data_IF_465682116730
#
_entry.id   IF_465682116730
#
_cell.length_a   1.000
_cell.length_b   1.000
_cell.length_c   1.000
_cell.angle_alpha   90.00
_cell.angle_beta   90.00
_cell.angle_gamma   90.00
#
_symmetry.space_group_name_H-M   'P 1'
#
loop_
_entity.id
_entity.type
_entity.pdbx_description
1 polymer ?
#
# COMPACT_ATOMS: atom_id res chain seq x y z
N UNK A 1 2.67 13.37 -20.38
CA UNK A 1 3.40 13.60 -18.95
C UNK A 1 4.63 13.21 -18.74
N UNK A 2 5.26 13.84 -18.33
CA UNK A 2 6.69 13.49 -17.58
C UNK A 2 7.31 11.81 -17.80
N UNK A 3 6.19 10.99 -16.68
CA UNK A 3 5.84 9.32 -16.12
C UNK A 3 6.21 8.88 -17.85
N UNK A 4 5.57 9.27 -18.87
CA UNK A 4 5.40 8.78 -20.47
C UNK A 4 7.06 8.90 -20.82
N UNK A 5 7.15 10.20 -21.02
CA UNK A 5 8.50 9.90 -21.58
C UNK A 5 9.75 9.44 -21.11
N UNK A 6 9.56 9.04 -19.39
CA UNK A 6 10.59 8.15 -19.17
C UNK A 6 10.27 6.88 -19.21
N UNK A 7 9.27 6.42 -19.37
CA UNK A 7 8.93 4.79 -19.72
C UNK A 7 9.56 4.46 -20.92
N UNK A 8 8.84 5.72 -22.31
CA UNK A 8 9.23 5.91 -23.52
C UNK A 8 10.75 5.17 -23.50
N UNK A 9 11.76 5.93 -22.84
CA UNK A 9 13.28 6.03 -22.78
C UNK A 9 13.64 4.56 -22.20
N UNK A 10 13.26 4.40 -21.28
CA UNK A 10 13.52 2.78 -20.17
C UNK A 10 13.17 1.58 -21.27
N UNK A 11 11.66 2.27 -21.95
CA UNK A 11 11.10 0.88 -23.39
C UNK A 11 12.10 0.97 -24.48
N UNK A 12 12.85 2.08 -24.80
CA UNK A 12 13.51 2.27 -26.20
C UNK A 12 14.75 1.64 -25.87
N UNK A 13 15.15 1.51 -24.51
CA UNK A 13 16.48 0.43 -24.26
C UNK A 13 16.46 -0.76 -23.94
N UNK A 14 15.08 -1.03 -23.95
CA UNK A 14 14.89 -2.79 -23.40
C UNK A 14 14.90 -2.99 -21.68
N UNK A 15 14.43 -1.81 -20.80
CA UNK A 15 14.92 -1.71 -19.90
C UNK A 15 13.71 -1.79 -18.81
N UNK A 16 13.08 -2.69 -18.19
CA UNK A 16 11.88 -2.62 -17.45
C UNK A 16 12.44 -1.86 -16.51
N UNK A 17 10.84 -1.05 -16.09
CA UNK A 17 10.92 0.08 -15.29
C UNK A 17 9.85 0.16 -14.53
N UNK A 18 10.42 1.13 -13.35
CA UNK A 18 9.16 1.14 -12.06
C UNK A 18 9.28 2.67 -11.75
N UNK A 19 7.83 3.18 -11.99
CA UNK A 19 7.99 4.84 -11.99
C UNK A 19 6.68 4.94 -11.21
N UNK A 20 7.03 5.59 -9.62
CA UNK A 20 5.98 6.13 -8.51
C UNK A 20 5.58 7.80 -9.15
N UNK A 21 4.42 7.59 -9.13
CA UNK A 21 4.12 8.78 -9.40
C UNK A 21 3.22 9.43 -7.89
N UNK A 22 3.83 10.44 -7.48
CA UNK A 22 2.39 11.10 -6.69
C UNK A 22 1.57 12.51 -6.97
N UNK A 23 0.31 12.25 -6.27
CA UNK A 23 -0.53 13.02 -7.03
C UNK A 23 -0.80 14.27 -6.32
N UNK A 24 -0.50 15.70 -6.51
CA UNK A 24 -0.59 17.19 -5.64
C UNK A 24 -1.89 17.67 -5.89
N UNK A 25 -2.39 17.79 -6.65
CA UNK A 25 -4.10 18.72 -6.77
C UNK A 25 -4.95 18.13 -5.32
N UNK A 26 -5.10 17.25 -5.14
CA UNK A 26 -6.01 17.55 -3.73
C UNK A 26 -5.42 18.13 -2.68
N UNK A 27 -4.53 19.39 -2.64
CA UNK A 27 -4.37 20.01 -1.33
C UNK A 27 -4.57 21.13 -1.44
N UNK A 28 -4.64 21.98 -0.81
CA UNK A 28 -5.00 23.44 -0.45
C UNK A 28 -4.21 24.25 -1.42
N UNK A 29 -4.40 25.20 -2.01
CA UNK A 29 -5.70 26.04 -2.02
C UNK A 29 -6.62 25.15 -3.09
N UNK A 30 -6.83 23.75 -3.65
CA UNK A 30 -7.13 22.69 -4.29
C UNK A 30 -7.36 23.63 -6.09
N UNK A 31 -6.02 23.79 -6.28
CA UNK A 31 -6.17 24.23 -7.68
C UNK A 31 -5.27 23.44 -8.71
N UNK A 32 -6.42 23.44 -9.59
CA UNK A 32 -6.03 23.10 -11.25
C UNK A 32 -6.04 23.49 -12.95
N UNK A 33 -5.38 23.21 -13.86
CA UNK A 33 -6.00 23.60 -14.65
C UNK A 33 -7.98 23.88 -15.34
N UNK A 34 -7.57 24.69 -15.31
CA UNK A 34 -9.19 25.21 -15.73
C UNK A 34 -9.65 24.61 -17.31
N UNK A 35 -10.99 24.27 -17.23
CA UNK A 35 -11.50 23.66 -18.36
C UNK A 35 -11.40 22.30 -18.78
N UNK A 36 -10.87 21.26 -17.60
CA UNK A 36 -11.03 19.88 -17.58
C UNK A 36 -11.97 19.14 -16.99
N UNK A 37 -13.13 19.84 -15.56
CA UNK A 37 -14.23 19.29 -15.48
C UNK A 37 -15.02 20.46 -15.31
N UNK A 38 -16.39 19.65 -14.79
CA UNK A 38 -17.20 21.01 -14.53
C UNK A 38 -17.38 22.13 -12.94
N UNK A 39 -16.14 21.44 -12.25
CA UNK A 39 -16.09 22.37 -10.94
C UNK A 39 -14.71 23.16 -11.49
N UNK A 40 -14.89 24.80 -10.93
CA UNK A 40 -13.99 25.77 -10.98
C UNK A 40 -12.56 24.86 -10.12
N UNK A 41 -11.65 25.73 -10.77
CA UNK A 41 -10.39 25.56 -9.83
C UNK A 41 -10.45 26.20 -8.40
N UNK A 42 -9.75 25.75 -7.43
CA UNK A 42 -10.12 26.32 -5.89
C UNK A 42 -11.62 26.43 -5.67
N UNK A 43 -12.73 25.55 -5.92
CA UNK A 43 -13.88 25.53 -5.36
C UNK A 43 -13.96 24.41 -4.46
N UNK A 44 -12.50 23.56 -4.09
CA UNK A 44 -12.40 22.62 -2.72
C UNK A 44 -12.47 21.62 -2.98
N UNK A 45 -12.21 20.78 -2.37
CA UNK A 45 -11.52 19.32 -2.50
C UNK A 45 -12.67 18.62 -3.21
N UNK A 46 -13.64 18.65 -3.20
CA UNK A 46 -14.78 17.59 -4.37
C UNK A 46 -13.71 18.20 -6.33
N UNK A 47 -13.59 19.17 -6.26
CA UNK A 47 -12.98 19.51 -7.25
C UNK A 47 -12.00 19.34 -7.82
N UNK A 48 -10.79 19.00 -6.47
CA UNK A 48 -9.78 18.52 -6.62
C UNK A 48 -9.49 17.15 -6.91
N UNK A 49 -10.16 15.96 -6.22
CA UNK A 49 -10.61 15.16 -6.35
C UNK A 49 -11.42 14.55 -7.85
N UNK A 50 -12.27 15.14 -8.39
CA UNK A 50 -12.47 15.16 -9.56
C UNK A 50 -11.35 15.19 -10.73
N UNK A 51 -10.83 16.30 -10.72
CA UNK A 51 -9.66 16.63 -11.44
C UNK A 51 -8.68 15.60 -11.55
N UNK A 52 -8.40 14.85 -9.97
CA UNK A 52 -7.53 14.05 -10.08
C UNK A 52 -8.06 12.56 -10.83
N UNK A 53 -9.21 12.31 -10.54
CA UNK A 53 -9.77 11.04 -11.47
C UNK A 53 -9.85 11.36 -12.68
N UNK A 54 -9.91 12.91 -13.32
CA UNK A 54 -9.83 13.32 -15.01
C UNK A 54 -8.44 13.25 -15.32
N UNK A 55 -7.57 13.20 -14.60
CA UNK A 55 -5.81 13.46 -14.73
C UNK A 55 -5.66 12.05 -15.00
N UNK A 56 -6.13 11.02 -14.39
CA UNK A 56 -6.38 9.79 -14.11
C UNK A 56 -6.28 8.87 -15.67
N UNK A 57 -7.44 9.17 -16.08
CA UNK A 57 -8.17 8.79 -17.14
C UNK A 57 -7.17 9.45 -17.91
N UNK A 58 -6.55 10.63 -18.20
CA UNK A 58 -6.48 11.12 -19.00
C UNK A 58 -4.85 10.33 -19.33
N UNK A 59 -3.92 10.67 -18.59
CA UNK A 59 -2.67 9.63 -18.05
C UNK A 59 -2.81 8.24 -18.86
N UNK A 60 -4.32 6.93 -18.44
CA UNK A 60 -4.46 5.96 -19.03
C UNK A 60 -4.79 6.24 -20.53
N UNK A 61 -5.21 7.34 -20.70
CA UNK A 61 -5.52 7.17 -22.25
C UNK A 61 -4.03 7.35 -23.14
N UNK A 62 -3.74 8.21 -23.15
CA UNK A 62 -2.10 8.61 -23.45
C UNK A 62 -1.24 7.16 -23.60
N UNK A 63 -1.22 6.71 -21.95
CA UNK A 63 -0.52 5.93 -21.79
C UNK A 63 -0.79 4.19 -23.22
N UNK A 64 -2.02 3.77 -22.75
CA UNK A 64 -2.75 3.08 -23.88
C UNK A 64 -1.98 2.60 -25.29
N UNK A 65 -1.57 4.55 -26.10
CA UNK A 65 -1.55 4.59 -26.63
C UNK A 65 0.42 4.16 -27.41
N UNK A 66 0.76 3.64 -26.21
CA UNK A 66 2.25 2.99 -26.16
C UNK A 66 2.58 1.80 -26.09
N UNK A 67 3.81 1.76 -26.67
CA UNK A 67 4.20 -0.09 -26.82
C UNK A 67 4.01 -0.50 -25.75
N UNK A 68 4.80 -0.16 -24.77
CA UNK A 68 4.83 -0.50 -23.11
C UNK A 68 3.67 -0.93 -22.63
N UNK A 69 2.43 -0.27 -22.84
CA UNK A 69 1.23 -0.65 -21.91
C UNK A 69 0.75 -1.73 -21.81
N UNK A 70 0.98 -2.75 -22.70
CA UNK A 70 0.22 -3.69 -22.75
C UNK A 70 0.91 -4.96 -21.56
N UNK A 71 2.15 -4.34 -21.04
CA UNK A 71 2.92 -5.46 -20.37
C UNK A 71 4.00 -4.74 -18.93
N UNK A 72 2.72 -3.03 -18.61
CA UNK A 72 2.80 -2.81 -17.87
C UNK A 72 1.74 -2.83 -16.56
N UNK A 73 2.22 -3.00 -15.27
CA UNK A 73 1.17 -3.18 -14.31
C UNK A 73 1.01 -1.50 -13.63
N UNK A 74 -0.12 -1.43 -13.78
CA UNK A 74 -0.64 0.01 -13.06
C UNK A 74 -1.24 -0.44 -11.90
N UNK A 75 -0.53 0.55 -10.61
CA UNK A 75 -1.34 0.63 -9.14
C UNK A 75 -1.74 1.85 -8.97
N UNK A 76 -2.70 1.80 -8.86
CA UNK A 76 -3.32 2.96 -8.17
C UNK A 76 -3.89 3.25 -6.83
N UNK A 77 -3.36 3.60 -5.72
CA UNK A 77 -3.27 3.84 -3.91
C UNK A 77 -3.43 5.05 -3.61
N UNK A 78 -4.36 5.11 -2.49
CA UNK A 78 -4.39 6.34 -1.60
C UNK A 78 -3.22 6.20 -0.50
N UNK A 79 -2.22 8.00 -0.32
CA UNK A 79 -1.63 7.39 0.85
C UNK A 79 -2.44 7.40 1.59
N UNK A 80 -3.27 8.16 1.99
CA UNK A 80 -4.46 8.32 3.58
C UNK A 80 -5.47 8.66 3.10
N UNK A 81 -6.18 8.75 3.97
CA UNK A 81 -7.80 9.09 3.75
C UNK A 81 -7.68 10.61 4.51
N UNK A 82 -8.98 11.84 4.57
CA UNK A 82 -8.70 12.95 4.53
C UNK A 82 -8.83 12.92 5.91
N UNK A 83 -8.35 14.02 6.94
CA UNK A 83 -9.10 14.41 7.98
C UNK A 83 -8.56 13.24 9.23
N UNK A 84 -8.12 13.49 10.29
CA UNK A 84 -7.89 12.81 11.45
C UNK A 84 -9.19 12.91 12.72
N UNK A 85 -10.36 14.16 12.76
CA UNK A 85 -10.90 14.33 13.58
C UNK A 85 -11.89 13.58 14.05
N UNK A 86 -12.07 12.86 15.53
CA UNK A 86 -12.79 12.01 15.78
C UNK A 86 -12.68 11.52 17.67
N UNK A 87 -13.37 10.93 18.06
CA UNK A 87 -13.38 10.68 19.57
C UNK A 87 -12.70 9.32 19.48
N UNK A 88 -12.49 8.78 18.63
CA UNK A 88 -11.93 7.04 18.93
C UNK A 88 -10.16 7.85 18.28
N UNK A 89 -8.99 7.05 19.00
CA UNK A 89 -7.99 7.39 18.55
C UNK A 89 -7.38 6.56 17.79
N UNK A 90 -8.24 6.05 16.48
CA UNK A 90 -7.42 5.30 15.92
C UNK A 90 -9.42 4.28 14.85
N UNK A 91 -10.08 5.66 14.38
CA UNK A 91 -11.17 5.22 13.89
C UNK A 91 -10.85 4.20 12.75
N UNK A 92 -11.23 3.08 12.52
CA UNK A 92 -10.94 1.95 11.48
C UNK A 92 -11.69 2.31 10.48
N UNK A 93 -12.54 2.69 10.31
CA UNK A 93 -13.24 3.50 9.09
C UNK A 93 -12.20 4.51 8.38
N UNK A 94 -11.86 5.29 9.00
CA UNK A 94 -10.89 6.20 8.61
C UNK A 94 -9.48 5.75 7.90
N UNK A 95 -9.01 4.74 7.77
CA UNK A 95 -7.82 4.22 7.24
C UNK A 95 -8.58 2.99 5.98
N UNK A 96 -9.71 3.09 5.81
CA UNK A 96 -10.00 2.70 4.36
C UNK A 96 -9.53 3.44 3.26
N UNK A 97 -8.87 2.82 2.50
CA UNK A 97 -8.48 3.68 1.30
C UNK A 97 -8.61 2.84 -0.46
N UNK A 98 -8.63 3.63 -1.22
CA UNK A 98 -9.09 2.79 -2.57
C UNK A 98 -8.01 2.39 -3.04
N UNK A 99 -7.48 1.17 -3.53
CA UNK A 99 -6.36 0.49 -3.96
C UNK A 99 -7.01 -0.41 -5.27
N UNK A 100 -6.16 -0.10 -6.83
CA UNK A 100 -6.72 -0.86 -7.89
C UNK A 100 -5.51 -0.77 -8.51
N UNK A 101 -5.40 -2.27 -9.40
CA UNK A 101 -4.37 -2.57 -9.97
C UNK A 101 -4.81 -2.95 -11.30
N UNK A 102 -4.66 -2.31 -12.63
CA UNK A 102 -4.70 -2.35 -14.10
C UNK A 102 -3.45 -2.87 -14.35
N UNK A 103 -3.71 -4.47 -15.25
CA UNK A 103 -3.03 -4.67 -15.89
C UNK A 103 -3.64 -5.68 -16.89
N UNK A 104 -4.73 -4.77 -17.65
CA UNK A 104 -5.69 -5.88 -18.79
C UNK A 104 -4.80 -7.14 -18.88
N UNK A 105 -4.48 -7.02 -19.69
CA UNK A 105 -3.66 -8.21 -20.73
C UNK A 105 -3.11 -9.11 -20.11
N UNK A 106 -3.30 -9.22 -18.71
CA UNK A 106 -2.31 -9.96 -17.63
C UNK A 106 -3.43 -10.41 -16.67
N UNK A 107 -4.21 -9.32 -16.05
CA UNK A 107 -5.19 -9.40 -15.10
C UNK A 107 -6.20 -9.76 -15.38
N UNK A 108 -7.26 -10.97 -14.70
CA UNK A 108 -8.70 -10.65 -15.10
C UNK A 108 -9.37 -9.83 -13.94
N UNK A 109 -10.65 -9.11 -14.43
CA UNK A 109 -11.26 -8.31 -13.94
C UNK A 109 -11.45 -9.09 -12.13
N UNK A 110 -11.56 -8.71 -11.27
CA UNK A 110 -11.83 -9.24 -9.91
C UNK A 110 -11.65 -8.32 -8.82
N UNK A 111 -12.98 -8.77 -7.69
CA UNK A 111 -12.71 -8.02 -6.29
C UNK A 111 -11.60 -8.76 -5.16
N UNK A 112 -10.81 -8.14 -4.33
CA UNK A 112 -10.38 -8.74 -3.52
C UNK A 112 -10.45 -8.14 -2.07
N UNK A 113 -11.83 -9.01 -1.08
CA UNK A 113 -12.14 -9.15 0.03
C UNK A 113 -10.81 -8.53 0.95
N UNK A 114 -10.21 -9.54 1.22
CA UNK A 114 -9.24 -9.68 2.07
C UNK A 114 -9.02 -8.83 2.99
N UNK A 115 -8.52 -8.39 3.70
CA UNK A 115 -7.83 -7.29 5.01
C UNK A 115 -6.70 -7.36 4.72
N UNK A 116 -6.15 -6.15 4.17
CA UNK A 116 -5.16 -5.42 3.66
C UNK A 116 -4.25 -4.04 4.64
N UNK A 117 -3.05 -4.26 4.67
CA UNK A 117 -2.70 -2.79 4.50
C UNK A 117 -1.46 -2.56 3.67
N UNK A 118 -1.06 -1.10 3.03
CA UNK A 118 -0.02 -0.35 2.51
C UNK A 118 1.31 -2.00 2.35
N UNK A 119 1.42 -1.75 3.49
CA UNK A 119 2.62 -2.71 3.49
C UNK A 119 2.60 -4.00 2.27
N UNK A 120 1.35 -4.74 1.85
CA UNK A 120 1.20 -5.85 1.63
C UNK A 120 1.15 -5.82 -0.38
N UNK A 121 1.03 -4.59 -0.51
CA UNK A 121 1.52 -3.89 -1.40
C UNK A 121 2.36 -4.33 -2.93
N UNK A 122 3.90 -4.40 -1.98
CA UNK A 122 5.13 -4.66 -2.82
C UNK A 122 5.29 -5.88 -2.53
N UNK A 123 5.03 -6.96 -1.52
CA UNK A 123 4.93 -8.63 -1.98
C UNK A 123 3.70 -9.04 -2.96
N UNK A 124 2.50 -8.30 -2.81
CA UNK A 124 1.55 -8.54 -3.91
C UNK A 124 1.80 -8.24 -5.45
N UNK A 125 2.53 -7.26 -5.80
CA UNK A 125 2.98 -6.88 -6.70
C UNK A 125 4.66 -7.83 -7.26
N UNK A 126 5.22 -7.78 -6.46
CA UNK A 126 6.54 -9.23 -6.91
C UNK A 126 5.45 -10.66 -6.65
N UNK A 127 4.78 -11.04 -6.19
CA UNK A 127 3.95 -12.34 -6.84
C UNK A 127 3.64 -11.83 -8.20
N UNK A 128 2.59 -10.88 -8.08
CA UNK A 128 2.00 -10.64 -9.41
C UNK A 128 2.77 -10.80 -11.03
N UNK A 129 4.01 -10.09 -10.52
CA UNK A 129 5.16 -10.31 -11.56
C UNK A 129 6.15 -11.34 -11.66
N UNK A 130 5.52 -12.65 -10.63
CA UNK A 130 6.38 -13.66 -10.85
C UNK A 130 7.82 -13.90 -10.63
N UNK A 131 8.26 -13.01 -9.89
CA UNK A 131 9.18 -12.87 -9.35
C UNK A 131 10.05 -13.41 -8.25
N UNK A 132 11.09 -14.25 -8.24
CA UNK A 132 12.09 -14.71 -7.11
C UNK A 132 12.71 -13.94 -5.97
N UNK A 133 12.27 -13.36 -4.93
CA UNK A 133 12.41 -12.46 -3.89
C UNK A 133 13.02 -12.85 -2.85
N UNK A 134 14.14 -12.63 -2.13
CA UNK A 134 14.53 -12.75 -1.11
C UNK A 134 13.88 -11.23 0.04
N UNK A 135 13.44 -10.97 0.91
CA UNK A 135 12.88 -9.68 1.34
C UNK A 135 12.63 -9.74 3.07
N UNK A 136 12.96 -8.49 3.65
CA UNK A 136 12.75 -8.16 4.55
C UNK A 136 10.78 -7.23 5.09
N UNK A 137 10.26 -7.77 4.00
CA UNK A 137 8.99 -7.48 3.94
C UNK A 137 8.16 -7.71 5.13
N UNK A 138 7.65 -6.97 6.35
CA UNK A 138 6.18 -7.33 7.19
C UNK A 138 4.76 -7.79 6.37
N UNK A 139 4.80 -6.76 5.05
CA UNK A 139 3.75 -7.34 4.41
C UNK A 139 3.70 -8.94 3.78
N UNK A 140 2.37 -9.25 3.36
CA UNK A 140 2.33 -10.57 2.64
C UNK A 140 1.57 -10.07 1.66
N UNK A 141 1.68 -11.24 0.69
CA UNK A 141 0.80 -11.83 -0.94
C UNK A 141 -0.13 -11.44 -0.41
N UNK A 142 -1.11 -10.77 -1.01
CA UNK A 142 -2.74 -10.70 -0.53
C UNK A 142 -3.39 -11.97 -1.42
N UNK A 143 -2.99 -12.11 -2.70
CA UNK A 143 -3.49 -13.32 -3.68
C UNK A 143 -3.22 -14.48 -3.14
N UNK A 144 -2.24 -15.00 -2.18
CA UNK A 144 -2.18 -15.94 -1.79
C UNK A 144 -3.62 -16.32 -0.29
N UNK A 145 -3.67 -17.76 -0.75
CA UNK A 145 -4.85 -18.13 0.25
C UNK A 145 -4.45 -18.43 1.47
N UNK A 146 -3.49 -18.23 1.83
CA UNK A 146 -2.91 -18.16 3.31
C UNK A 146 -3.21 -16.70 4.15
N UNK A 147 -3.54 -15.74 2.91
CA UNK A 147 -3.53 -14.46 3.65
C UNK A 147 -4.71 -14.26 4.01
N UNK A 148 -5.89 -15.03 2.55
CA UNK A 148 -7.12 -14.70 3.68
C UNK A 148 -7.48 -15.22 4.72
N UNK A 149 -6.99 -15.88 5.12
CA UNK A 149 -7.02 -16.60 6.35
C UNK A 149 -6.30 -15.66 7.80
N UNK A 150 -5.64 -14.48 7.22
CA UNK A 150 -5.03 -14.55 8.42
C UNK A 150 -5.23 -12.28 8.68
N UNK A 151 -6.18 -12.27 7.48
CA UNK A 151 -6.59 -10.79 7.34
C UNK A 151 -6.03 -9.40 8.40
N UNK A 152 -5.89 -8.69 7.97
CA UNK A 152 -5.29 -7.53 9.28
C UNK A 152 -4.93 -6.24 7.85
N UNK A 153 -5.28 -5.24 8.91
CA UNK A 153 -4.82 -3.38 8.79
C UNK A 153 -4.27 -3.17 10.10
N UNK A 154 -2.44 -2.65 9.68
CA UNK A 154 -1.92 -1.69 10.89
C UNK A 154 -2.29 -0.25 10.52
N UNK A 155 -2.98 0.31 11.74
CA UNK A 155 -2.99 1.33 11.92
C UNK A 155 -2.53 2.36 12.35
N UNK A 156 -2.19 3.66 11.94
CA UNK A 156 -1.07 4.35 13.12
C UNK A 156 -1.14 5.93 12.94
N UNK A 157 -1.21 6.95 13.95
CA UNK A 157 -1.10 7.98 13.80
C UNK A 157 0.24 8.36 14.69
N UNK A 158 0.08 9.92 15.48
CA UNK A 158 1.34 10.37 16.11
C UNK A 158 1.63 9.66 17.06
N UNK A 159 0.52 9.15 18.06
CA UNK A 159 0.45 8.93 19.60
C UNK A 159 0.41 7.25 19.60
N UNK A 160 -0.16 6.46 18.78
CA UNK A 160 -1.33 5.30 18.90
C UNK A 160 -0.89 4.62 17.40
N UNK A 161 -0.31 3.32 17.86
CA UNK A 161 -0.50 2.06 16.90
C UNK A 161 -1.53 1.32 17.18
N UNK A 162 -1.59 0.53 15.98
CA UNK A 162 -3.30 -0.60 16.35
C UNK A 162 -2.95 -1.40 15.28
N UNK A 163 -3.41 -2.64 15.19
CA UNK A 163 -3.94 -3.77 14.62
C UNK A 163 -5.32 -3.90 14.29
N UNK A 164 -5.99 -3.97 13.22
CA UNK A 164 -6.68 -4.59 13.11
C UNK A 164 -7.22 -5.36 12.44
N UNK A 165 -8.11 -6.77 12.91
CA UNK A 165 -7.95 -7.88 12.27
C UNK A 165 -9.12 -8.63 11.73
N UNK A 166 -10.35 -7.59 11.62
CA UNK A 166 -11.79 -7.95 11.05
C UNK A 166 -12.54 -7.67 11.41
N UNK A 167 -12.30 -7.85 12.88
CA UNK A 167 -13.41 -7.44 13.59
C UNK A 167 -13.16 -6.47 15.11
N UNK A 168 -11.82 -6.71 15.41
CA UNK A 168 -11.43 -6.32 16.47
C UNK A 168 -10.13 -5.62 16.53
N UNK A 169 -10.58 -4.33 17.29
CA UNK A 169 -8.87 -3.51 16.99
C UNK A 169 -7.93 -2.84 18.30
N UNK A 170 -6.38 -3.97 18.48
CA UNK A 170 -5.98 -3.65 19.12
C UNK A 170 -5.23 -1.79 19.36
N UNK A 171 -4.93 -1.41 20.24
CA UNK A 171 -3.55 -0.32 19.97
C UNK A 171 -2.88 -0.20 21.20
N UNK A 172 -2.29 0.27 21.20
CA UNK A 172 -0.52 0.34 21.65
C UNK A 172 -0.43 2.25 21.68
N UNK A 173 -0.23 2.29 23.34
CA UNK A 173 -0.40 4.01 23.18
C UNK A 173 1.08 3.96 24.19
N UNK A 174 1.65 5.35 24.80
CA UNK A 174 2.58 5.24 25.53
C UNK A 174 2.54 5.55 26.90
N UNK A 175 3.47 5.16 27.49
CA UNK A 175 3.28 4.83 29.11
C UNK A 175 2.91 3.18 29.35
N UNK A 176 2.68 2.47 28.52
CA UNK A 176 3.18 1.04 28.25
C UNK A 176 1.07 0.52 28.26
N UNK A 177 0.35 2.01 27.55
CA UNK A 177 -1.09 1.40 27.65
C UNK A 177 -1.80 0.86 26.52
N UNK A 178 -2.21 -0.19 26.68
CA UNK A 178 -2.98 -0.95 25.69
C UNK A 178 -4.35 -1.22 25.68
N UNK A 179 -4.89 -0.73 24.97
CA UNK A 179 -6.40 -0.86 24.79
C UNK A 179 -6.91 -1.91 23.60
N UNK A 180 -7.87 -2.43 23.34
CA UNK A 180 -9.20 -3.01 22.29
C UNK A 180 -9.82 -2.27 22.40
N UNK A 181 -10.69 -2.13 21.18
CA UNK A 181 -11.72 -1.91 20.74
C UNK A 181 -12.39 -3.26 19.94
N UNK A 182 -13.37 -3.98 20.42
CA UNK A 182 -14.42 -4.77 20.36
C UNK A 182 -15.44 -4.51 19.31
N UNK A 183 -15.63 -5.16 17.88
CA UNK A 183 -16.82 -4.82 17.12
C UNK A 183 -15.90 -3.07 16.25
N UNK A 184 -14.90 -2.85 15.95
CA UNK A 184 -14.07 -1.88 15.98
C UNK A 184 -14.67 -0.97 14.56
N UNK A 185 -15.58 -1.78 13.85
CA UNK A 185 -16.57 -1.03 13.08
C UNK A 185 -17.42 -1.07 13.08
N UNK A 186 -18.37 -1.99 14.02
CA UNK A 186 -19.51 -1.42 14.06
C UNK A 186 -20.06 -0.41 15.68
N UNK A 187 -20.70 -1.07 17.08
CA UNK A 187 -21.05 -0.11 17.99
C UNK A 187 -19.76 0.03 18.32
N UNK A 188 -18.20 -0.48 18.73
CA UNK A 188 -17.41 -0.01 18.85
C UNK A 188 -17.26 -0.22 20.33
N UNK A 189 -16.86 -1.41 21.20
CA UNK A 189 -16.63 -0.89 22.59
C UNK A 189 -14.99 -1.03 23.29
N UNK A 190 -14.75 0.64 23.90
CA UNK A 190 -13.05 0.38 24.24
C UNK A 190 -13.31 -0.50 25.57
N UNK A 191 -12.54 -0.95 25.93
CA UNK A 191 -11.49 -1.93 26.96
C UNK A 191 -10.16 -1.61 27.14
N UNK A 192 -10.04 -1.70 28.36
CA UNK A 192 -8.30 -1.79 28.63
C UNK A 192 -7.99 -2.96 28.68
N UNK A 193 -6.81 -3.68 27.78
CA UNK A 193 -5.88 -4.77 27.31
C UNK A 193 -4.60 -4.51 28.08
N UNK A 194 -4.14 -6.62 27.89
CA UNK A 194 -3.33 -6.48 28.74
C UNK A 194 -2.23 -7.63 27.75
N UNK A 195 -1.09 -8.07 27.82
CA UNK A 195 -0.12 -8.75 26.82
C UNK A 195 -1.06 -10.30 26.68
N UNK A 196 -1.81 -10.67 27.73
CA UNK A 196 -2.52 -11.65 27.65
C UNK A 196 -4.01 -11.71 26.34
N UNK A 197 -4.05 -11.02 25.87
CA UNK A 197 -4.43 -10.72 24.39
C UNK A 197 -3.47 -11.30 23.61
N UNK A 198 -4.12 -12.19 22.35
CA UNK A 198 -3.84 -12.73 21.07
C UNK A 198 -3.52 -11.47 20.49
N UNK A 199 -4.32 -10.75 19.50
CA UNK A 199 -4.40 -9.56 18.88
C UNK A 199 -3.00 -8.82 19.63
N UNK A 200 -3.30 -8.31 21.02
CA UNK A 200 -2.12 -6.84 21.55
C UNK A 200 -1.10 -7.44 21.54
N UNK A 201 -0.74 -9.04 21.08
CA UNK A 201 0.48 -9.76 21.32
C UNK A 201 1.18 -9.27 19.90
N UNK A 202 -0.29 -9.88 18.95
CA UNK A 202 0.16 -9.64 17.30
C UNK A 202 0.85 -7.93 17.11
N UNK A 203 -0.05 -7.14 17.89
CA UNK A 203 0.10 -5.47 17.25
C UNK A 203 1.69 -5.39 17.84
N UNK A 204 1.98 -5.85 19.30
CA UNK A 204 3.16 -5.28 20.18
C UNK A 204 4.44 -6.06 19.01
N UNK A 205 4.04 -7.36 18.75
CA UNK A 205 4.85 -8.20 17.38
C UNK A 205 5.61 -7.73 16.52
N UNK A 206 4.30 -6.82 15.17
CA UNK A 206 4.48 -5.97 14.67
C UNK A 206 5.03 -4.76 14.78
N UNK A 207 4.72 -3.93 15.61
CA UNK A 207 5.69 -2.43 15.97
C UNK A 207 6.72 -2.84 16.61
N UNK A 208 7.08 -3.24 17.75
CA UNK A 208 8.11 -3.56 18.02
C UNK A 208 9.21 -4.66 17.20
N UNK A 209 8.74 -5.55 16.91
CA UNK A 209 9.90 -6.28 15.73
C UNK A 209 10.26 -5.20 15.04
N UNK A 210 9.35 -3.97 14.14
CA UNK A 210 9.73 -3.34 13.30
C UNK A 210 10.50 -2.08 13.53
N UNK A 211 10.77 -1.92 15.06
CA UNK A 211 11.39 -0.91 15.89
C UNK A 211 12.95 -1.63 16.14
N UNK A 212 12.60 -3.01 16.72
CA UNK A 212 13.93 -3.39 17.48
C UNK A 212 14.57 -3.66 15.27
N UNK A 213 14.18 -4.39 14.31
CA UNK A 213 14.66 -3.94 13.31
C UNK A 213 15.36 -3.37 12.71
N UNK A 214 14.48 -2.01 12.72
CA UNK A 214 15.27 -0.50 12.37
C UNK A 214 16.32 -0.37 13.37
N UNK A 215 16.00 -0.33 14.56
CA UNK A 215 17.28 -0.07 15.59
C UNK A 215 18.85 -0.72 15.45
N UNK A 216 18.65 -2.08 15.45
CA UNK A 216 19.88 -2.76 15.10
C UNK A 216 20.08 -3.22 13.53
N UNK A 217 19.62 -2.22 12.54
CA UNK A 217 19.71 -2.18 11.04
C UNK A 217 19.67 -3.38 10.32
N UNK A 218 18.66 -4.76 11.00
CA UNK A 218 18.30 -5.27 10.10
C UNK A 218 17.53 -5.43 8.54
N UNK A 219 17.16 -3.88 8.52
CA UNK A 219 16.28 -3.87 7.34
C UNK A 219 17.46 -2.86 6.29
N UNK A 220 18.39 -2.62 6.65
CA UNK A 220 19.43 -2.21 5.66
C UNK A 220 19.47 -3.36 4.38
N UNK A 221 19.28 -2.65 3.25
CA UNK A 221 19.82 -3.28 2.18
C UNK A 221 21.04 -4.14 1.95
N UNK A 222 21.06 -5.78 1.99
CA UNK A 222 22.60 -6.31 1.84
C UNK A 222 22.62 -6.33 0.17
N UNK A 223 23.49 -5.41 -0.61
CA UNK A 223 23.89 -5.44 -1.58
C UNK A 223 24.60 -6.98 -1.72
N UNK A 224 23.77 -8.09 -2.06
CA UNK A 224 24.81 -9.87 -1.96
C UNK A 224 24.87 -9.90 -3.50
N UNK A 225 26.05 -9.42 -3.94
CA UNK A 225 26.51 -10.02 -4.59
C UNK A 225 27.03 -11.11 -4.60
N UNK A 226 27.13 -12.08 -3.53
CA UNK A 226 27.30 -13.53 -3.45
C UNK A 226 25.93 -14.17 -4.23
N UNK A 227 25.10 -13.80 -3.99
CA UNK A 227 23.92 -14.71 -4.50
C UNK A 227 23.63 -15.04 -5.64
N UNK A 228 23.96 -13.93 -6.43
CA UNK A 228 24.16 -14.33 -7.63
C UNK A 228 24.72 -14.95 -8.76
N UNK A 229 26.18 -15.46 -7.81
CA UNK A 229 27.00 -16.41 -7.85
C UNK A 229 26.64 -18.22 -7.38
N UNK A 230 25.83 -18.21 -6.69
CA UNK A 230 25.01 -19.30 -6.55
C UNK A 230 24.15 -19.99 -7.20
N UNK A 231 23.11 -18.92 -7.65
CA UNK A 231 22.22 -19.23 -8.61
C UNK A 231 22.50 -19.25 -9.88
N UNK A 232 23.49 -18.96 -10.51
CA UNK A 232 24.28 -19.24 -11.91
C UNK A 232 24.88 -20.67 -11.72
N UNK A 233 25.61 -21.02 -10.89
CA UNK A 233 26.18 -22.11 -10.55
C UNK A 233 25.32 -23.48 -10.53
N UNK A 234 24.15 -23.23 -9.93
CA UNK A 234 22.94 -24.29 -9.67
C UNK A 234 22.26 -24.68 -11.47
N UNK A 235 21.93 -23.50 -12.28
CA UNK A 235 21.80 -23.50 -13.56
C UNK A 235 22.87 -24.13 -14.66
N UNK A 236 23.89 -24.20 -14.51
CA UNK A 236 24.84 -24.91 -14.69
C UNK A 236 24.82 -25.99 -14.59
N UNK A 237 24.56 -26.67 -13.44
CA UNK A 237 24.57 -28.11 -12.89
C UNK A 237 23.35 -29.05 -13.50
N UNK A 238 22.33 -28.41 -14.21
CA UNK A 238 20.87 -28.65 -14.30
C UNK A 238 20.52 -28.84 -16.04
N UNK A 239 22.52 -28.39 -16.37
CA UNK A 239 21.84 -29.03 -17.97
C UNK A 239 23.38 -29.92 -18.18
#
# INVERSE_FOLDING_TARGET
AQTIKLADADYAQGKPFLLQLMTTSNHRPYTYPDGRIDILSGEGREGAVKYTDYAIGEFLRQAKQKPWFADTVFVFVADHTAGSAGKEDLPVSNYHIPMFIYAPQHIQPREIDTLTSQIDIAPTLLGLLNLSYESTFFGRDVLRPEAAERGRALLGNYQHLGLFDGSDLAILSPRKMMRRHDDALGVSHERRADKNSELVQRDIAYYQGASHAISQGLLKWQDNAAVKKSTLAQQQEQR
#
